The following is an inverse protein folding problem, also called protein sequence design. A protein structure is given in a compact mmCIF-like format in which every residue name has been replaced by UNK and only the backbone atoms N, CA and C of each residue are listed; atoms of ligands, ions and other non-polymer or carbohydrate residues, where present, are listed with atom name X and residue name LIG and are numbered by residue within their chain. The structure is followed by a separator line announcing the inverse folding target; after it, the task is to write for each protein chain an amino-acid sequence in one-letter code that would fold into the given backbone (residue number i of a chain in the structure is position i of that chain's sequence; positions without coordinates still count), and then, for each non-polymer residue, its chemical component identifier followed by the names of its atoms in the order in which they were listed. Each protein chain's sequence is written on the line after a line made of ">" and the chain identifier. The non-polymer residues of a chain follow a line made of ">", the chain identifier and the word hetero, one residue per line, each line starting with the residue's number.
data_IF_268921867384
#
_entry.id   IF_268921867384
#
_cell.length_a   1.000
_cell.length_b   1.000
_cell.length_c   1.000
_cell.angle_alpha   90.00
_cell.angle_beta   90.00
_cell.angle_gamma   90.00
#
_symmetry.space_group_name_H-M   'P 1'
#
loop_
_entity.id
_entity.type
_entity.pdbx_description
1 polymer ?
#
# COMPACT_ATOMS: atom_id res chain seq x y z
N UNK A 1 -57.00 10.07 -0.43
CA UNK A 1 -55.45 9.33 -0.11
C UNK A 1 -54.72 10.11 -0.75
N UNK A 2 -53.62 10.23 -0.15
CA UNK A 2 -52.46 11.13 -1.05
C UNK A 2 -51.51 9.79 -1.96
N UNK A 3 -50.82 10.40 -3.03
CA UNK A 3 -50.62 9.42 -3.92
C UNK A 3 -49.30 8.69 -3.36
N UNK A 4 -48.79 9.24 -1.68
CA UNK A 4 -47.57 8.17 -1.81
C UNK A 4 -48.35 7.68 0.06
N UNK A 5 -49.50 7.11 0.18
CA UNK A 5 -50.10 6.25 0.52
C UNK A 5 -50.25 4.60 -0.54
N UNK A 6 -50.99 5.71 -1.84
CA UNK A 6 -51.06 4.50 -2.88
C UNK A 6 -49.77 4.13 -3.54
N UNK A 7 -48.66 4.50 -3.01
CA UNK A 7 -47.14 4.13 -3.56
C UNK A 7 -47.23 3.03 -2.56
N UNK A 8 -46.83 3.21 -0.99
CA UNK A 8 -46.12 2.27 0.11
C UNK A 8 -47.20 1.36 -0.02
N UNK A 9 -48.99 1.28 -0.87
CA UNK A 9 -49.48 -0.04 -0.50
C UNK A 9 -48.97 -1.04 -2.07
N UNK A 10 -48.36 -0.86 -3.00
CA UNK A 10 -48.38 -1.22 -4.30
C UNK A 10 -47.21 -1.62 -4.05
N UNK A 11 -46.98 -2.93 -3.60
CA UNK A 11 -46.54 -4.37 -3.16
C UNK A 11 -46.62 -5.43 -4.19
N UNK A 12 -45.95 -5.87 -4.50
CA UNK A 12 -45.81 -7.13 -5.10
C UNK A 12 -45.10 -8.37 -4.96
N UNK A 13 -45.22 -9.43 -5.01
CA UNK A 13 -44.24 -10.33 -4.45
C UNK A 13 -42.99 -10.75 -5.03
N UNK A 14 -42.89 -9.99 -6.05
CA UNK A 14 -41.06 -9.56 -6.34
C UNK A 14 -40.41 -8.38 -5.09
N UNK A 15 -41.01 -7.86 -4.21
CA UNK A 15 -40.87 -6.79 -3.13
C UNK A 15 -40.46 -7.38 -2.19
N UNK A 16 -40.54 -8.85 -1.87
CA UNK A 16 -40.37 -9.48 -0.72
C UNK A 16 -39.17 -9.75 -0.35
N UNK A 17 -38.02 -9.97 -1.48
CA UNK A 17 -36.51 -9.73 -1.47
C UNK A 17 -36.27 -8.10 -1.29
N UNK A 18 -36.60 -7.54 -1.35
CA UNK A 18 -36.18 -6.24 -0.77
C UNK A 18 -36.63 -5.10 0.55
N UNK A 19 -38.11 -5.60 0.34
CA UNK A 19 -38.40 -5.26 1.72
C UNK A 19 -39.09 -6.23 2.69
N UNK A 20 -39.00 -7.69 2.43
CA UNK A 20 -39.42 -8.72 3.86
C UNK A 20 -38.21 -8.77 4.66
N UNK A 21 -38.63 -8.78 5.77
CA UNK A 21 -37.56 -9.09 6.85
C UNK A 21 -36.84 -7.71 6.94
N UNK A 22 -36.88 -6.33 7.48
CA UNK A 22 -35.98 -5.44 6.68
C UNK A 22 -35.33 -5.29 8.06
N UNK A 23 -34.09 -5.55 7.59
CA UNK A 23 -32.79 -5.42 9.27
C UNK A 23 -32.35 -3.43 8.74
N UNK A 24 -32.87 -2.46 8.20
CA UNK A 24 -32.27 -1.14 8.52
C UNK A 24 -33.65 -0.34 8.03
N UNK A 25 -33.60 0.75 8.81
CA UNK A 25 -34.20 1.86 8.24
C UNK A 25 -33.66 2.57 8.30
N UNK A 26 -34.32 3.60 6.76
CA UNK A 26 -33.42 4.71 6.49
C UNK A 26 -33.86 6.23 7.36
N UNK A 27 -34.89 5.92 7.89
CA UNK A 27 -35.87 6.93 8.91
C UNK A 27 -34.73 7.05 10.50
N UNK A 28 -34.30 5.67 10.94
CA UNK A 28 -33.55 5.70 11.86
C UNK A 28 -31.74 5.58 12.07
N UNK A 29 -31.87 6.37 12.81
CA UNK A 29 -29.91 6.98 12.63
C UNK A 29 -29.35 5.02 13.43
N UNK A 30 -28.65 4.30 13.13
CA UNK A 30 -27.98 3.26 13.86
C UNK A 30 -26.11 3.76 14.34
N UNK A 31 -26.04 3.65 15.12
CA UNK A 31 -24.85 3.92 15.56
C UNK A 31 -24.08 2.62 16.45
N UNK A 32 -22.78 2.60 16.35
CA UNK A 32 -22.26 1.60 16.83
C UNK A 32 -21.28 2.59 18.39
N UNK A 33 -21.40 1.84 19.50
CA UNK A 33 -20.22 2.04 20.29
C UNK A 33 -18.85 1.71 19.97
N UNK A 34 -18.01 2.25 20.21
CA UNK A 34 -16.76 2.17 20.27
C UNK A 34 -16.28 2.13 21.38
N UNK A 35 -14.58 1.72 21.91
CA UNK A 35 -14.06 1.89 22.72
C UNK A 35 -13.45 3.10 22.81
N UNK A 36 -13.31 3.58 24.44
CA UNK A 36 -12.66 4.69 24.08
C UNK A 36 -11.15 5.01 24.15
N UNK A 37 -10.65 6.06 23.08
CA UNK A 37 -9.09 6.19 22.46
C UNK A 37 -8.48 7.51 22.33
N UNK A 38 -7.83 7.92 22.55
CA UNK A 38 -6.79 9.13 22.08
C UNK A 38 -6.02 8.96 20.97
N UNK A 39 -4.83 9.60 20.36
CA UNK A 39 -4.23 9.84 19.28
C UNK A 39 -3.25 11.31 19.65
N UNK A 40 -2.32 11.14 18.92
CA UNK A 40 -1.11 12.20 19.33
C UNK A 40 -0.11 11.83 18.19
N UNK A 41 0.26 13.26 17.23
CA UNK A 41 1.26 13.07 16.44
C UNK A 41 2.37 13.31 17.16
N UNK A 42 3.51 12.90 17.25
CA UNK A 42 4.84 12.78 17.86
C UNK A 42 6.33 13.11 16.80
N UNK A 43 6.88 13.94 16.95
CA UNK A 43 8.35 14.30 16.07
C UNK A 43 9.22 12.95 16.54
N UNK A 44 9.75 12.10 15.88
CA UNK A 44 10.66 11.20 16.03
C UNK A 44 12.09 11.42 15.77
N UNK A 45 13.24 11.21 16.25
CA UNK A 45 14.52 11.57 16.33
C UNK A 45 15.47 10.83 15.24
N UNK A 46 15.34 11.08 14.00
CA UNK A 46 16.77 10.60 13.03
C UNK A 46 18.13 10.27 13.63
N UNK A 47 18.41 8.73 13.95
CA UNK A 47 19.88 8.84 14.30
C UNK A 47 20.87 8.73 12.76
N UNK A 48 21.83 9.14 12.94
CA UNK A 48 22.97 9.57 11.48
C UNK A 48 22.32 10.51 11.07
N UNK A 49 23.26 11.05 10.19
CA UNK A 49 23.22 12.24 9.51
C UNK A 49 22.72 11.52 8.06
N UNK A 50 21.71 12.90 8.02
CA UNK A 50 20.69 12.90 6.42
C UNK A 50 22.14 13.36 5.36
N UNK A 51 22.56 12.39 4.69
CA UNK A 51 23.15 12.40 3.24
C UNK A 51 22.61 11.41 2.02
N UNK A 52 23.74 12.58 0.90
CA UNK A 52 22.97 12.31 -0.31
C UNK A 52 23.82 10.57 -0.11
N UNK A 53 22.68 9.85 -0.79
CA UNK A 53 22.71 7.78 -0.78
C UNK A 53 23.30 7.38 0.41
N UNK A 54 23.06 8.47 1.46
CA UNK A 54 23.24 7.52 2.99
C UNK A 54 22.04 6.94 3.41
N UNK A 55 22.33 6.82 4.81
CA UNK A 55 21.11 5.40 5.49
C UNK A 55 21.07 6.33 6.80
N UNK A 56 20.01 6.18 7.39
CA UNK A 56 19.58 6.94 8.56
C UNK A 56 18.66 5.88 9.40
N UNK A 57 18.43 5.86 10.59
CA UNK A 57 17.87 4.89 11.26
C UNK A 57 16.81 6.03 12.52
N UNK A 58 15.41 5.24 12.16
CA UNK A 58 14.65 5.85 13.33
C UNK A 58 14.04 4.86 13.96
N UNK A 59 14.35 4.67 15.26
CA UNK A 59 13.99 3.96 16.41
C UNK A 59 12.41 4.39 16.94
N UNK A 60 11.13 3.61 16.98
CA UNK A 60 9.95 4.50 17.53
C UNK A 60 9.81 3.93 18.75
N UNK A 61 9.94 5.35 19.70
CA UNK A 61 10.01 5.05 21.10
C UNK A 61 8.52 5.00 21.48
N UNK A 62 8.32 4.02 22.54
CA UNK A 62 7.12 3.89 22.96
C UNK A 62 6.34 4.69 23.93
N UNK A 63 6.39 5.96 23.34
CA UNK A 63 5.64 6.56 23.80
C UNK A 63 3.71 6.84 23.74
N UNK A 64 3.28 5.53 22.99
CA UNK A 64 2.09 5.37 23.08
C UNK A 64 1.96 3.84 22.97
N UNK A 65 0.81 3.51 22.86
CA UNK A 65 0.22 1.73 23.22
C UNK A 65 0.28 1.28 21.62
N UNK A 66 0.10 1.85 20.48
CA UNK A 66 -0.25 1.64 18.94
C UNK A 66 0.34 2.72 18.12
N UNK A 67 1.16 2.24 17.55
CA UNK A 67 1.78 2.79 16.37
C UNK A 67 0.99 2.85 14.75
N UNK A 68 0.33 3.82 14.48
CA UNK A 68 -0.54 3.52 13.28
C UNK A 68 0.16 4.90 12.06
N UNK A 69 0.07 5.77 11.72
CA UNK A 69 0.82 6.29 10.19
C UNK A 69 1.90 6.95 11.06
N UNK A 70 3.31 7.10 9.59
CA UNK A 70 4.62 7.72 9.89
C UNK A 70 4.82 8.18 8.82
N UNK A 71 5.01 9.53 8.36
CA UNK A 71 5.64 10.69 7.75
C UNK A 71 6.67 11.27 7.71
N UNK A 72 7.00 11.42 6.40
CA UNK A 72 8.33 12.53 6.24
C UNK A 72 8.09 13.45 6.14
N UNK A 73 8.83 14.95 6.53
CA UNK A 73 8.76 16.20 5.68
C UNK A 73 9.82 16.72 5.76
N UNK A 74 10.18 16.85 4.50
CA UNK A 74 11.52 17.63 4.40
C UNK A 74 11.31 19.51 4.58
N UNK A 75 12.07 20.07 5.25
CA UNK A 75 11.85 21.42 5.44
C UNK A 75 13.67 21.75 5.76
N UNK A 76 13.89 23.58 5.74
CA UNK A 76 14.77 24.21 5.56
C UNK A 76 15.07 24.21 6.69
N UNK A 77 14.69 24.00 7.76
CA UNK A 77 14.60 24.44 9.20
C UNK A 77 13.93 25.59 9.68
N UNK A 78 13.41 26.31 8.54
CA UNK A 78 11.82 28.12 8.60
C UNK A 78 11.50 27.64 8.11
N UNK A 79 11.18 26.79 7.03
CA UNK A 79 9.98 26.39 6.50
C UNK A 79 9.72 24.75 5.78
N UNK A 80 8.96 24.45 5.22
CA UNK A 80 8.54 23.26 4.99
C UNK A 80 8.94 23.47 3.31
N UNK A 81 9.93 22.06 2.86
CA UNK A 81 9.86 22.25 1.53
C UNK A 81 9.19 21.48 0.57
N UNK A 82 8.50 21.66 -0.56
CA UNK A 82 8.06 21.24 -1.37
C UNK A 82 9.24 20.56 -2.39
N UNK A 83 8.77 19.24 -2.38
CA UNK A 83 9.56 18.11 -3.44
C UNK A 83 8.94 17.95 -4.57
N UNK A 84 9.66 18.21 -5.45
CA UNK A 84 8.70 17.67 -7.08
C UNK A 84 9.00 15.96 -7.33
N UNK A 85 10.28 15.88 -6.89
CA UNK A 85 10.41 14.17 -7.57
C UNK A 85 11.06 13.84 -6.20
N UNK A 86 10.36 12.68 -5.40
CA UNK A 86 10.67 12.01 -4.31
C UNK A 86 11.75 10.76 -4.47
N UNK A 87 12.00 10.16 -5.72
CA UNK A 87 12.81 8.94 -6.62
C UNK A 87 13.96 9.66 -6.19
N UNK A 88 14.46 10.90 -6.37
CA UNK A 88 15.66 11.46 -5.53
C UNK A 88 16.02 11.60 -4.67
N UNK A 89 14.66 12.05 -3.52
CA UNK A 89 14.87 12.05 -2.32
C UNK A 89 15.31 10.75 -1.25
N UNK A 90 14.39 9.87 -1.39
CA UNK A 90 14.27 8.80 -0.73
C UNK A 90 14.85 7.32 -1.77
N UNK A 91 15.45 6.75 -1.63
CA UNK A 91 15.67 5.53 -2.23
C UNK A 91 14.74 4.22 -1.45
N UNK A 92 15.05 4.29 -0.46
CA UNK A 92 14.15 2.82 -0.21
C UNK A 92 13.79 3.08 1.58
N UNK A 93 12.60 2.22 1.91
CA UNK A 93 12.42 2.45 3.43
C UNK A 93 12.72 0.84 3.73
N UNK A 94 13.24 0.75 4.69
CA UNK A 94 12.71 -0.59 5.36
C UNK A 94 12.19 -0.41 7.06
N UNK A 95 10.81 -1.62 7.25
CA UNK A 95 10.33 -1.51 8.58
C UNK A 95 11.41 -2.55 8.93
N UNK A 96 11.61 -2.58 10.02
CA UNK A 96 12.14 -3.35 11.14
C UNK A 96 11.52 -3.93 12.32
N UNK A 97 11.30 -5.08 12.90
CA UNK A 97 11.09 -5.72 14.21
C UNK A 97 11.31 -6.54 14.52
N UNK A 98 12.30 -6.32 15.69
CA UNK A 98 13.72 -6.75 16.59
C UNK A 98 14.58 -7.22 15.54
N UNK A 99 14.73 -6.44 14.42
CA UNK A 99 16.37 -6.40 13.39
C UNK A 99 15.50 -7.45 12.37
N UNK A 100 14.69 -7.89 12.45
CA UNK A 100 14.32 -8.31 11.05
C UNK A 100 13.36 -7.41 10.32
N UNK A 101 13.78 -7.33 8.49
CA UNK A 101 13.20 -6.64 7.60
C UNK A 101 11.42 -7.51 7.63
N UNK A 102 10.34 -6.14 7.61
CA UNK A 102 9.47 -6.74 7.53
C UNK A 102 8.63 -6.44 6.50
N UNK A 103 9.51 -5.61 6.04
CA UNK A 103 8.88 -5.01 4.56
C UNK A 103 9.54 -4.01 4.25
N UNK A 104 10.38 -3.85 3.08
CA UNK A 104 10.68 -3.03 2.56
C UNK A 104 10.14 -2.00 0.80
N UNK A 105 10.29 -1.36 0.99
CA UNK A 105 9.70 -0.37 -0.24
C UNK A 105 10.14 1.06 -0.40
N UNK A 106 9.97 1.07 -1.98
CA UNK A 106 11.02 2.04 -2.52
C UNK A 106 10.09 3.00 -2.88
N UNK A 107 10.56 4.51 -3.22
CA UNK A 107 9.95 5.27 -3.46
C UNK A 107 9.06 5.31 -5.08
N UNK A 108 9.18 4.65 -5.86
CA UNK A 108 8.54 4.04 -7.31
C UNK A 108 7.15 3.88 -6.52
N UNK A 109 7.17 2.75 -5.78
CA UNK A 109 6.13 1.85 -5.56
C UNK A 109 5.43 3.04 -4.57
N UNK A 110 5.87 3.69 -3.36
CA UNK A 110 5.22 4.68 -3.07
C UNK A 110 4.15 5.31 -3.00
N UNK A 111 4.91 6.25 -4.08
CA UNK A 111 4.18 7.63 -5.18
C UNK A 111 3.59 7.43 -6.28
N UNK A 112 3.99 6.15 -7.25
CA UNK A 112 3.25 5.93 -8.23
C UNK A 112 2.47 5.04 -8.48
N UNK A 113 2.98 3.63 -7.32
CA UNK A 113 1.86 2.46 -7.49
C UNK A 113 0.56 2.76 -6.35
N UNK A 114 1.36 2.57 -5.03
CA UNK A 114 0.35 2.68 -3.82
C UNK A 114 -0.85 3.68 -4.02
N UNK A 115 -1.15 4.94 -4.35
CA UNK A 115 -1.71 6.01 -4.50
C UNK A 115 -2.85 5.88 -5.66
N UNK A 116 -2.95 4.69 -6.48
CA UNK A 116 -3.53 4.36 -7.49
C UNK A 116 -4.35 3.12 -7.11
N UNK A 117 -3.76 2.14 -6.47
CA UNK A 117 -4.08 1.02 -5.78
C UNK A 117 -4.37 0.84 -4.44
N UNK A 118 -3.87 1.05 -3.80
CA UNK A 118 -4.24 1.37 -1.98
C UNK A 118 -5.84 1.83 -2.02
N UNK A 119 -6.05 1.04 -1.16
CA UNK A 119 -7.80 1.50 -0.42
C UNK A 119 -8.24 2.48 -0.28
N UNK A 120 -7.00 3.47 -0.15
CA UNK A 120 -7.33 4.65 0.56
C UNK A 120 -6.85 6.18 -0.59
N UNK A 121 -6.50 5.11 -1.70
CA UNK A 121 -6.01 6.15 -2.55
C UNK A 121 -6.27 7.50 -3.19
N UNK A 122 -7.96 7.54 -3.21
CA UNK A 122 -8.82 8.49 -3.31
C UNK A 122 -8.71 9.66 -2.22
N UNK A 123 -8.59 9.31 -1.10
CA UNK A 123 -8.63 10.17 -0.07
C UNK A 123 -6.92 10.60 0.33
N UNK A 124 -6.20 10.04 0.26
CA UNK A 124 -5.03 9.73 0.52
C UNK A 124 -4.12 10.14 -1.10
N UNK A 125 -4.77 10.38 -1.58
CA UNK A 125 -3.87 10.82 -3.38
C UNK A 125 -3.59 12.89 -2.83
N UNK A 126 -2.96 12.97 -1.97
CA UNK A 126 -2.00 14.12 -0.98
C UNK A 126 -2.00 15.10 -2.08
N UNK A 127 -1.81 14.75 -3.09
CA UNK A 127 -1.73 15.60 -4.20
C UNK A 127 -3.29 15.13 -5.45
N UNK A 128 -3.44 15.94 -5.75
CA UNK A 128 -4.49 15.00 -6.72
C UNK A 128 -3.60 14.90 -8.35
N UNK A 129 -2.55 14.65 -8.34
CA UNK A 129 -1.42 14.90 -9.21
C UNK A 129 -0.12 14.25 -9.12
N UNK A 130 -0.33 13.05 -8.61
CA UNK A 130 1.30 12.00 -8.18
C UNK A 130 1.64 11.98 -10.23
N UNK A 131 0.41 12.18 -11.02
CA UNK A 131 0.63 12.04 -12.53
C UNK A 131 0.73 13.04 -12.94
N UNK A 132 1.74 14.53 -12.78
CA UNK A 132 2.22 15.06 -13.87
C UNK A 132 1.46 16.67 -14.23
N UNK A 133 1.07 16.58 -12.69
CA UNK A 133 0.94 17.89 -11.95
C UNK A 133 1.84 18.81 -11.55
N UNK A 134 1.96 20.09 -11.81
CA UNK A 134 3.02 20.56 -11.45
C UNK A 134 2.80 21.04 -9.94
N UNK A 135 2.11 20.26 -8.82
CA UNK A 135 2.14 20.18 -7.35
C UNK A 135 3.12 19.47 -6.73
N UNK A 136 4.08 20.15 -6.09
CA UNK A 136 5.25 20.37 -5.43
C UNK A 136 4.54 19.91 -4.12
N UNK A 137 4.84 18.21 -3.42
CA UNK A 137 4.62 17.36 -1.98
C UNK A 137 5.30 17.75 -0.86
N UNK A 138 4.42 18.56 -0.30
CA UNK A 138 5.30 18.87 1.64
C UNK A 138 5.54 17.61 2.31
N UNK A 139 5.06 16.78 2.19
CA UNK A 139 5.13 14.87 3.17
C UNK A 139 5.28 13.92 1.98
N UNK A 140 5.97 12.69 2.73
CA UNK A 140 6.18 11.62 2.15
C UNK A 140 5.43 10.19 3.18
N UNK A 141 4.11 10.02 2.76
CA UNK A 141 3.47 9.41 3.77
C UNK A 141 4.17 7.85 3.31
N UNK A 142 4.21 6.83 4.58
CA UNK A 142 5.02 6.04 4.91
C UNK A 142 3.67 4.99 4.16
N UNK A 143 3.62 3.87 3.73
CA UNK A 143 2.67 2.67 2.67
C UNK A 143 2.70 1.40 3.26
N UNK A 144 3.43 1.29 4.34
CA UNK A 144 3.58 -0.27 5.14
C UNK A 144 2.08 -0.44 5.57
N UNK A 145 1.59 -1.43 5.64
CA UNK A 145 1.00 -2.32 6.22
C UNK A 145 -0.21 -1.38 7.32
N UNK A 146 0.65 -1.16 8.57
CA UNK A 146 -0.07 -0.57 9.70
C UNK A 146 -0.39 0.89 9.44
N UNK A 147 0.34 1.72 8.31
CA UNK A 147 -0.26 2.89 7.90
C UNK A 147 -1.33 2.97 6.93
N UNK A 148 -1.85 2.20 6.16
CA UNK A 148 -2.91 2.17 5.44
C UNK A 148 -4.17 2.14 6.15
N UNK A 149 -3.57 1.27 6.98
CA UNK A 149 -5.01 0.52 7.92
C UNK A 149 -4.80 0.66 9.42
N UNK A 150 -5.81 1.29 10.07
CA UNK A 150 -5.37 1.15 11.50
C UNK A 150 -5.64 0.08 12.10
N UNK A 151 -6.62 -0.85 11.55
CA UNK A 151 -6.70 -2.27 12.57
C UNK A 151 -5.75 -3.29 11.72
N UNK A 152 -4.60 -2.60 11.39
CA UNK A 152 -3.26 -3.22 11.78
C UNK A 152 -2.23 -2.57 12.07
N UNK A 153 -2.88 -1.49 12.93
CA UNK A 153 -1.52 -0.41 13.71
C UNK A 153 -0.55 -1.55 14.62
N UNK A 154 0.12 -1.31 14.81
CA UNK A 154 1.84 -1.81 15.45
C UNK A 154 1.42 -1.50 16.92
N UNK A 155 0.84 -2.81 17.79
CA UNK A 155 0.83 -3.01 19.30
C UNK A 155 2.39 -2.50 19.85
N UNK A 156 2.87 -1.42 19.93
CA UNK A 156 4.09 -1.46 21.04
C UNK A 156 3.70 -2.32 22.15
N UNK A 157 2.93 -1.92 22.60
CA UNK A 157 2.70 -2.34 23.93
C UNK A 157 2.81 -4.12 24.30
N UNK A 158 2.77 -4.30 22.74
CA UNK A 158 2.66 -6.03 22.93
C UNK A 158 4.02 -6.62 22.52
N UNK A 159 4.64 -5.55 21.98
CA UNK A 159 6.37 -5.79 21.68
C UNK A 159 7.42 -5.28 22.40
N UNK A 160 7.39 -5.94 24.13
CA UNK A 160 7.94 -5.53 25.07
C UNK A 160 9.54 -5.59 24.89
N UNK A 161 10.47 -6.72 24.22
CA UNK A 161 11.32 -7.37 23.96
C UNK A 161 12.22 -6.75 22.40
N UNK A 162 10.95 -6.48 21.49
CA UNK A 162 11.45 -6.46 19.99
C UNK A 162 10.63 -4.75 19.66
N UNK A 163 12.07 -3.72 19.22
CA UNK A 163 11.87 -2.52 19.03
C UNK A 163 11.36 -2.71 17.35
N UNK A 164 10.59 -1.04 17.36
CA UNK A 164 10.25 -1.19 15.73
C UNK A 164 11.12 0.15 15.27
N UNK A 165 12.08 -0.15 14.53
CA UNK A 165 12.73 -0.02 13.55
C UNK A 165 12.17 0.98 12.13
N UNK A 166 12.57 2.11 11.84
CA UNK A 166 12.36 2.21 10.54
C UNK A 166 14.52 2.63 9.91
N UNK A 167 14.35 1.82 8.75
CA UNK A 167 16.00 2.30 7.92
C UNK A 167 15.43 3.14 6.93
N UNK A 168 16.10 4.20 6.38
CA UNK A 168 15.85 5.09 5.41
C UNK A 168 16.77 4.94 4.64
N UNK A 169 17.16 4.68 3.46
CA UNK A 169 18.09 4.79 2.35
C UNK A 169 17.59 5.84 1.54
N UNK A 170 18.77 7.27 1.68
CA UNK A 170 18.55 8.40 0.95
C UNK A 170 18.60 8.54 -0.37
N UNK A 171 17.87 8.82 -0.91
CA UNK A 171 18.65 9.26 -2.51
C UNK A 171 20.05 10.49 -2.59
N UNK A 172 19.66 10.32 -4.29
CA UNK A 172 20.48 11.26 -4.62
C UNK A 172 20.79 12.89 -4.34
N UNK A 173 19.91 13.40 -3.79
CA UNK A 173 19.49 14.31 -3.49
C UNK A 173 18.73 15.05 -1.97
N UNK A 174 19.28 14.21 -1.22
CA UNK A 174 18.37 14.30 0.25
C UNK A 174 18.78 15.26 0.86
N UNK A 175 20.35 15.56 0.74
CA UNK A 175 20.41 16.33 2.01
C UNK A 175 21.01 17.88 0.78
N UNK A 176 20.62 17.93 -0.36
CA UNK A 176 20.56 18.66 -1.18
C UNK A 176 20.10 20.36 -0.96
N UNK A 177 20.58 21.50 -1.05
CA UNK A 177 19.84 22.96 -0.71
C UNK A 177 19.69 22.96 0.84
N UNK A 178 20.36 22.05 1.52
CA UNK A 178 20.65 21.95 2.96
C UNK A 178 19.13 22.05 3.63
N UNK A 179 18.33 20.76 2.65
CA UNK A 179 17.31 19.83 3.28
C UNK A 179 17.49 19.04 4.58
N UNK A 180 16.27 19.81 5.20
CA UNK A 180 16.36 19.03 7.21
C UNK A 180 15.52 18.15 7.11
N UNK A 181 15.12 16.57 7.80
CA UNK A 181 14.42 15.91 7.55
C UNK A 181 13.37 15.93 9.00
N UNK A 182 12.20 15.81 8.96
CA UNK A 182 11.44 15.32 10.36
C UNK A 182 10.97 14.39 9.92
N UNK A 183 10.43 13.65 10.83
CA UNK A 183 9.94 12.14 10.76
C UNK A 183 8.57 12.37 12.02
N UNK A 184 7.03 12.25 11.53
CA UNK A 184 6.28 12.58 12.56
C UNK A 184 5.58 10.80 12.61
N UNK A 185 5.35 10.43 13.82
CA UNK A 185 4.68 8.87 13.91
C UNK A 185 3.20 9.29 15.00
N UNK A 186 2.23 8.97 14.22
CA UNK A 186 0.76 8.68 15.21
C UNK A 186 1.00 7.54 16.22
N UNK A 187 0.67 7.89 17.38
CA UNK A 187 0.41 7.05 18.79
C UNK A 187 -1.23 7.14 18.77
N UNK A 188 -1.82 5.85 19.19
CA UNK A 188 -2.67 5.65 19.56
C UNK A 188 -2.69 5.26 21.13
N UNK A 189 -3.77 5.78 22.56
CA UNK A 189 -3.73 5.69 23.60
C UNK A 189 -5.22 4.73 23.85
N UNK A 190 -5.02 3.36 24.34
CA UNK A 190 -6.43 2.78 24.53
C UNK A 190 -6.54 2.87 25.81
N UNK A 191 -8.01 2.26 26.56
CA UNK A 191 -8.44 2.26 27.76
C UNK A 191 -7.70 1.10 27.91
N UNK A 192 -8.02 1.00 29.37
CA UNK A 192 -7.28 -0.26 30.06
C UNK A 192 -7.67 -1.68 29.77
N UNK A 193 -9.16 -1.74 29.76
CA UNK A 193 -9.78 -3.02 29.07
C UNK A 193 -8.95 -3.34 27.79
N UNK A 194 -8.90 -2.66 26.88
CA UNK A 194 -8.28 -3.14 25.81
C UNK A 194 -6.60 -3.05 25.79
N UNK A 195 -6.03 -2.32 26.09
CA UNK A 195 -4.75 -2.11 26.26
C UNK A 195 -4.25 -3.56 27.11
N UNK A 196 -4.84 -4.40 27.93
CA UNK A 196 -4.66 -5.70 28.78
C UNK A 196 -4.88 -6.48 27.98
N UNK A 197 -5.68 -6.31 26.93
CA UNK A 197 -6.13 -7.24 25.86
C UNK A 197 -4.92 -7.39 24.96
N UNK A 198 -4.30 -6.25 24.24
CA UNK A 198 -2.95 -6.03 23.72
C UNK A 198 -1.88 -6.73 24.30
N UNK A 199 -1.84 -6.47 25.53
CA UNK A 199 -0.42 -6.91 26.26
C UNK A 199 -0.59 -8.15 26.43
N UNK A 200 -1.41 -8.95 26.54
CA UNK A 200 -1.30 -10.26 26.96
C UNK A 200 -2.17 -11.51 26.11
N UNK A 201 -2.70 -11.39 25.02
CA UNK A 201 -2.79 -12.27 23.95
C UNK A 201 -2.14 -12.62 22.67
N UNK A 202 -1.71 -13.67 22.31
CA UNK A 202 -0.36 -13.64 21.15
C UNK A 202 -1.79 -12.72 19.84
N UNK A 203 -1.05 -12.34 18.60
CA UNK A 203 -1.89 -11.94 18.09
C UNK A 203 -1.17 -12.12 16.84
N UNK A 204 -2.50 -12.21 15.61
CA UNK A 204 -1.33 -12.69 14.34
C UNK A 204 -2.01 -11.42 13.17
N UNK A 205 -1.28 -10.74 12.74
CA UNK A 205 -1.84 -9.57 12.05
C UNK A 205 -1.52 -9.93 10.28
N UNK A 206 -2.60 -9.61 9.68
CA UNK A 206 -2.37 -9.82 8.36
C UNK A 206 -1.99 -8.03 7.59
N UNK A 207 -0.87 -8.80 7.44
CA UNK A 207 0.34 -7.47 6.65
C UNK A 207 0.33 -7.99 4.70
N UNK A 208 0.39 -6.73 4.50
CA UNK A 208 0.57 -6.43 2.98
C UNK A 208 2.50 -6.53 3.03
N UNK A 209 2.72 -7.24 2.01
CA UNK A 209 4.53 -6.64 1.69
C UNK A 209 4.90 -6.34 0.73
N UNK A 210 5.97 -6.34 -0.11
CA UNK A 210 6.12 -5.33 -1.15
C UNK A 210 7.39 -6.16 -1.55
N UNK A 211 7.55 -6.96 -2.73
CA UNK A 211 8.42 -7.70 -3.49
C UNK A 211 8.55 -6.96 -4.87
N UNK A 212 9.83 -6.85 -5.64
CA UNK A 212 10.75 -6.19 -6.30
C UNK A 212 11.28 -7.16 -7.06
N UNK A 213 11.01 -7.36 -8.48
CA UNK A 213 11.44 -7.99 -9.28
C UNK A 213 12.46 -6.64 -10.44
N UNK A 214 14.04 -6.77 -10.53
CA UNK A 214 14.92 -5.95 -10.73
C UNK A 214 14.21 -6.37 -12.71
N UNK A 215 14.28 -4.89 -13.32
CA UNK A 215 14.19 -5.26 -14.77
C UNK A 215 15.04 -6.08 -15.45
N UNK A 216 14.75 -7.40 -16.21
CA UNK A 216 15.62 -7.46 -17.34
C UNK A 216 16.21 -6.85 -18.59
N UNK A 217 15.37 -5.82 -19.19
CA UNK A 217 16.21 -4.87 -19.81
C UNK A 217 15.96 -5.87 -21.22
N UNK A 218 14.67 -7.11 -21.38
CA UNK A 218 14.43 -8.18 -22.31
C UNK A 218 12.95 -7.97 -22.85
N UNK A 219 12.79 -8.76 -23.42
CA UNK A 219 11.32 -9.06 -23.74
C UNK A 219 10.62 -10.01 -22.82
N UNK A 220 11.84 -10.82 -21.97
CA UNK A 220 11.22 -11.75 -20.81
C UNK A 220 11.69 -11.38 -19.67
N UNK A 221 10.57 -11.22 -18.67
CA UNK A 221 10.48 -11.02 -17.27
C UNK A 221 10.61 -11.99 -16.29
N UNK A 222 11.26 -12.68 -15.67
CA UNK A 222 11.66 -13.32 -14.85
C UNK A 222 10.60 -12.97 -13.42
N UNK A 223 9.89 -13.64 -12.71
CA UNK A 223 8.87 -13.03 -11.51
C UNK A 223 9.15 -13.89 -10.70
N UNK A 224 10.95 -13.64 -9.94
CA UNK A 224 11.03 -14.12 -8.80
C UNK A 224 10.69 -13.92 -7.41
N UNK A 225 8.96 -13.69 -7.13
CA UNK A 225 8.51 -13.46 -6.00
C UNK A 225 7.94 -14.95 -5.40
N UNK A 226 7.65 -14.60 -3.84
CA UNK A 226 7.01 -15.65 -3.05
C UNK A 226 5.72 -15.02 -2.30
N UNK A 227 4.68 -16.27 -1.53
CA UNK A 227 3.96 -15.97 -0.96
C UNK A 227 2.86 -15.44 -2.12
N UNK A 228 1.62 -15.78 -1.46
CA UNK A 228 0.33 -14.46 -1.91
C UNK A 228 0.11 -13.60 -2.51
N UNK A 229 0.62 -13.62 -4.01
CA UNK A 229 0.45 -12.07 -4.64
C UNK A 229 -0.67 -11.73 -4.93
N UNK A 230 -0.99 -10.75 -4.52
CA UNK A 230 -2.31 -9.63 -5.04
C UNK A 230 -2.55 -9.58 -6.23
N UNK A 231 -1.18 -8.47 -6.44
CA UNK A 231 -1.27 -7.92 -8.05
C UNK A 231 0.71 -7.90 -8.09
N UNK A 232 0.49 -8.01 -9.80
CA UNK A 232 1.70 -7.26 -10.63
C UNK A 232 1.56 -5.80 -10.86
N UNK A 233 2.46 -5.15 -10.75
CA UNK A 233 2.38 -3.46 -11.64
C UNK A 233 3.74 -3.65 -11.52
N UNK A 234 4.13 -2.46 -12.30
CA UNK A 234 5.44 -1.68 -12.86
C UNK A 234 4.76 -0.03 -13.16
N UNK A 235 5.25 0.97 -12.48
CA UNK A 235 5.64 2.21 -13.20
C UNK A 235 6.26 3.16 -13.03
N UNK A 236 6.30 4.18 -13.82
CA UNK A 236 7.10 5.41 -14.13
C UNK A 236 6.59 6.63 -14.56
N UNK A 237 7.28 7.96 -13.97
CA UNK A 237 6.81 9.09 -14.11
C UNK A 237 6.56 9.71 -15.84
N UNK A 238 6.87 8.57 -16.82
CA UNK A 238 7.09 8.93 -18.02
C UNK A 238 6.23 7.74 -18.62
N UNK A 239 5.54 7.41 -19.65
CA UNK A 239 5.22 6.16 -20.35
C UNK A 239 6.13 5.14 -20.07
N UNK A 240 5.49 4.21 -20.18
CA UNK A 240 6.14 2.30 -19.81
C UNK A 240 6.28 2.05 -21.21
N UNK A 241 7.45 1.59 -21.87
CA UNK A 241 7.76 0.90 -22.84
C UNK A 241 6.62 -0.32 -22.99
N UNK A 242 6.71 -1.43 -21.90
CA UNK A 242 5.66 -2.32 -22.18
C UNK A 242 4.50 -2.14 -22.41
N UNK A 243 3.96 -1.29 -22.14
CA UNK A 243 2.41 -0.39 -22.74
C UNK A 243 2.87 0.38 -23.83
N UNK A 244 3.49 0.08 -24.41
CA UNK A 244 3.27 0.47 -25.90
C UNK A 244 2.60 -0.09 -26.96
N UNK A 245 1.63 1.03 -27.39
CA UNK A 245 0.29 0.56 -28.61
C UNK A 245 0.51 -0.42 -29.62
N UNK A 246 2.11 -1.05 -29.78
CA UNK A 246 2.60 -1.84 -30.68
C UNK A 246 2.74 -2.89 -29.56
N UNK A 247 2.60 -3.52 -28.43
CA UNK A 247 3.25 -4.49 -27.53
C UNK A 247 2.50 -5.17 -27.27
N UNK A 248 2.50 -6.58 -27.37
CA UNK A 248 1.59 -7.26 -26.68
C UNK A 248 2.37 -7.86 -25.87
N UNK A 249 1.74 -9.02 -24.66
CA UNK A 249 2.35 -9.37 -23.74
C UNK A 249 1.08 -10.39 -23.01
N UNK A 250 2.05 -11.59 -22.43
CA UNK A 250 1.14 -12.92 -21.94
C UNK A 250 2.33 -12.97 -20.71
N UNK A 251 1.46 -13.17 -19.35
CA UNK A 251 1.80 -14.20 -18.21
C UNK A 251 1.92 -15.63 -18.74
N UNK A 252 3.21 -16.28 -18.47
CA UNK A 252 3.25 -17.68 -18.25
C UNK A 252 3.45 -18.03 -17.01
N UNK A 253 3.11 -19.29 -16.66
CA UNK A 253 3.56 -19.81 -15.40
C UNK A 253 3.74 -21.55 -15.43
N UNK A 254 4.51 -22.19 -14.66
CA UNK A 254 5.51 -23.14 -15.48
C UNK A 254 5.49 -23.99 -16.62
N UNK A 255 5.88 -22.82 -17.03
CA UNK A 255 5.82 -23.60 -18.83
C UNK A 255 4.50 -23.06 -19.40
N UNK A 256 3.15 -22.88 -18.93
CA UNK A 256 1.74 -22.85 -19.34
C UNK A 256 1.64 -20.85 -19.65
N UNK A 257 0.87 -20.80 -20.78
CA UNK A 257 0.76 -19.40 -20.91
C UNK A 257 -0.64 -19.29 -20.56
N UNK A 258 -1.00 -18.36 -19.49
CA UNK A 258 -2.47 -18.02 -18.99
C UNK A 258 -3.24 -17.58 -19.66
N UNK A 259 -2.86 -17.14 -20.84
CA UNK A 259 -3.60 -16.14 -21.81
C UNK A 259 -2.70 -16.15 -23.46
N UNK A 260 -3.54 -15.98 -24.04
CA UNK A 260 -2.72 -15.40 -25.59
C UNK A 260 -2.34 -14.10 -25.22
N UNK A 261 -1.33 -13.93 -26.45
CA UNK A 261 -0.54 -12.77 -26.31
C UNK A 261 -2.06 -11.28 -26.55
N UNK A 262 -2.19 -10.55 -25.93
CA UNK A 262 -2.96 -9.07 -25.97
C UNK A 262 -2.01 -7.92 -26.05
N UNK A 263 -2.65 -6.61 -26.39
CA UNK A 263 -2.27 -5.92 -26.61
C UNK A 263 -2.04 -4.69 -25.18
N UNK A 264 -0.77 -4.69 -25.08
CA UNK A 264 -0.35 -3.94 -23.37
C UNK A 264 -1.35 -3.06 -23.26
N UNK A 265 -1.60 -2.31 -23.69
CA UNK A 265 -3.01 -1.04 -24.00
C UNK A 265 -4.01 -1.60 -24.48
N UNK A 266 -5.26 -1.70 -24.01
CA UNK A 266 -5.92 -1.05 -22.55
C UNK A 266 -5.80 -2.34 -21.67
N UNK A 267 -5.46 -3.41 -21.70
CA UNK A 267 -5.76 -5.03 -21.45
C UNK A 267 -4.45 -5.03 -20.25
N UNK A 268 -3.73 -4.40 -20.22
CA UNK A 268 -2.99 -4.36 -19.20
C UNK A 268 -3.07 -2.84 -18.36
N UNK A 269 -3.66 -2.01 -18.27
CA UNK A 269 -3.42 -0.25 -17.98
C UNK A 269 -4.89 -0.26 -17.89
N UNK A 270 -5.93 0.26 -18.48
CA UNK A 270 -7.22 0.68 -18.53
C UNK A 270 -8.30 -0.02 -17.90
N UNK A 271 -8.11 -1.24 -18.86
CA UNK A 271 -9.27 -2.48 -18.44
C UNK A 271 -9.05 -3.09 -16.66
N UNK A 272 -7.56 -3.41 -16.18
CA UNK A 272 -7.80 -4.14 -14.92
C UNK A 272 -7.92 -2.88 -14.08
N UNK A 273 -7.70 -1.76 -13.46
CA UNK A 273 -8.25 -0.32 -13.57
C UNK A 273 -9.46 -0.14 -13.19
N UNK A 274 -10.00 -0.67 -14.37
CA UNK A 274 -11.59 -0.12 -14.41
C UNK A 274 -12.14 -1.37 -13.54
N UNK A 275 -12.25 -2.45 -13.57
CA UNK A 275 -12.38 -3.73 -13.31
C UNK A 275 -12.40 -3.96 -11.79
N UNK A 276 -11.05 -3.65 -11.24
CA UNK A 276 -10.09 -4.82 -10.64
C UNK A 276 -10.02 -3.29 -8.89
N UNK A 277 -10.42 -2.00 -9.77
CA UNK A 277 -9.88 -1.13 -8.77
C UNK A 277 -11.37 -0.18 -8.25
N UNK A 278 -11.85 0.12 -6.87
CA UNK A 278 -12.80 1.07 -6.53
C UNK A 278 -12.43 2.57 -6.92
N UNK A 279 -11.41 2.84 -7.25
CA UNK A 279 -10.95 4.19 -7.45
C UNK A 279 -10.90 4.97 -8.27
N UNK A 280 -11.73 6.00 -8.18
CA UNK A 280 -12.39 6.62 -9.34
C UNK A 280 -10.83 7.83 -9.97
N UNK A 281 -9.73 7.75 -9.11
CA UNK A 281 -8.68 8.89 -9.46
C UNK A 281 -8.26 8.12 -10.22
N UNK A 282 -8.09 8.38 -11.64
CA UNK A 282 -7.70 7.84 -12.74
C UNK A 282 -6.42 8.52 -13.22
N UNK A 283 -5.04 8.43 -13.19
CA UNK A 283 -4.09 9.04 -14.20
C UNK A 283 -4.30 9.40 -15.09
N UNK A 284 -3.80 10.90 -15.42
CA UNK A 284 -3.98 11.80 -15.84
C UNK A 284 -3.66 11.36 -17.21
N UNK A 285 -2.10 10.28 -17.39
CA UNK A 285 -1.65 9.74 -18.38
C UNK A 285 -1.37 8.19 -18.12
N UNK A 286 -2.41 7.35 -18.77
CA UNK A 286 -2.50 5.89 -18.18
C UNK A 286 -1.62 4.80 -18.93
N UNK A 287 -0.78 5.39 -19.52
CA UNK A 287 0.67 4.34 -19.98
C UNK A 287 1.78 4.58 -19.13
N UNK A 288 1.65 5.12 -17.60
CA UNK A 288 2.80 5.11 -16.81
C UNK A 288 2.98 3.88 -15.68
N UNK A 289 1.09 3.35 -15.97
CA UNK A 289 1.36 1.94 -15.28
C UNK A 289 0.45 1.12 -15.23
N UNK A 290 1.71 0.01 -15.72
CA UNK A 290 1.59 -1.72 -15.89
C UNK A 290 0.43 -2.23 -14.27
N UNK A 291 -0.61 -3.23 -14.91
CA UNK A 291 -1.33 -3.67 -13.43
C UNK A 291 -2.00 -5.13 -13.69
N UNK A 292 -1.41 -5.94 -13.32
CA UNK A 292 -2.03 -7.31 -13.62
C UNK A 292 -2.54 -8.03 -12.08
N UNK A 293 -4.05 -8.24 -11.85
CA UNK A 293 -4.35 -8.33 -10.73
C UNK A 293 -4.78 -9.71 -10.40
N UNK A 294 -4.86 -10.29 -9.58
CA UNK A 294 -5.01 -11.92 -9.27
C UNK A 294 -6.11 -11.52 -8.13
N UNK A 295 -6.69 -10.69 -7.98
CA UNK A 295 -7.86 -10.13 -6.87
C UNK A 295 -8.72 -9.54 -7.94
N UNK A 296 -9.84 -9.84 -6.83
CA UNK A 296 -10.92 -9.00 -8.18
C UNK A 296 -11.04 -7.31 -7.73
N UNK A 297 -10.29 -7.14 -5.95
CA UNK A 297 -10.37 -5.58 -6.01
C UNK A 297 -9.33 -5.56 -5.51
N UNK A 298 -8.00 -4.56 -5.82
CA UNK A 298 -6.68 -4.15 -5.33
C UNK A 298 -7.27 -3.44 -4.52
N UNK A 299 -8.16 -2.60 -4.03
CA UNK A 299 -8.18 -2.03 -3.42
C UNK A 299 -8.92 -2.14 -2.19
N UNK A 300 -9.25 -3.27 -1.85
CA UNK A 300 -9.66 -3.61 -0.26
C UNK A 300 -8.82 -4.32 0.14
N UNK A 301 -9.12 -4.24 1.60
CA UNK A 301 -8.42 -4.12 2.60
C UNK A 301 -8.23 -6.11 3.05
N UNK A 302 -9.51 -6.55 2.98
CA UNK A 302 -10.14 -7.60 2.98
C UNK A 302 -9.40 -8.44 1.46
N UNK A 303 -8.77 -9.38 1.82
CA UNK A 303 -8.20 -10.64 0.61
C UNK A 303 -9.68 -10.85 -0.47
N UNK A 304 -9.37 -10.66 -1.41
CA UNK A 304 -10.48 -10.84 -2.46
C UNK A 304 -10.14 -11.73 -3.45
N UNK A 305 -8.77 -12.36 -3.35
CA UNK A 305 -8.14 -13.46 -4.23
C UNK A 305 -6.57 -13.04 -4.19
N UNK A 306 -5.81 -14.05 -4.72
CA UNK A 306 -4.34 -14.25 -4.96
C UNK A 306 -3.89 -15.24 -5.96
N UNK A 307 -2.34 -15.36 -6.05
CA UNK A 307 -1.80 -16.58 -6.61
C UNK A 307 -0.62 -16.41 -5.60
N UNK A 308 -0.33 -17.35 -4.97
CA UNK A 308 0.91 -18.40 -4.34
C UNK A 308 1.70 -18.38 -5.56
N UNK A 309 2.46 -17.26 -5.19
CA UNK A 309 3.92 -17.56 -5.93
C UNK A 309 4.86 -18.80 -5.42
N UNK A 310 4.66 -19.01 -4.21
CA UNK A 310 5.90 -19.86 -3.35
C UNK A 310 5.35 -21.32 -3.86
N UNK A 311 4.64 -21.50 -5.02
CA UNK A 311 4.19 -22.67 -5.08
C UNK A 311 4.21 -22.64 -6.97
N UNK A 312 4.60 -21.77 -7.64
CA UNK A 312 5.54 -21.89 -8.75
C UNK A 312 6.77 -22.25 -9.38
N UNK A 313 7.19 -23.15 -9.88
CA UNK A 313 8.51 -23.06 -10.13
C UNK A 313 9.12 -21.99 -11.24
N UNK A 314 8.44 -21.77 -11.99
CA UNK A 314 8.69 -20.06 -12.43
C UNK A 314 7.51 -19.25 -12.95
N UNK A 315 7.50 -17.94 -13.31
CA UNK A 315 6.45 -17.38 -13.64
C UNK A 315 7.45 -16.36 -14.36
N UNK A 316 6.57 -16.19 -15.60
CA UNK A 316 7.26 -15.14 -16.66
C UNK A 316 6.26 -14.00 -17.18
N UNK A 317 6.80 -12.54 -17.46
CA UNK A 317 6.20 -11.79 -18.23
C UNK A 317 6.65 -12.00 -19.26
N UNK A 318 6.11 -11.94 -20.85
CA UNK A 318 6.73 -12.34 -21.94
C UNK A 318 5.97 -11.13 -22.83
N UNK A 319 6.83 -10.21 -23.85
CA UNK A 319 6.08 -9.30 -24.76
C UNK A 319 6.71 -9.53 -25.82
N UNK A 320 5.81 -9.13 -26.68
CA UNK A 320 6.35 -9.73 -28.15
C UNK A 320 6.89 -8.79 -28.84
N UNK A 321 7.18 -7.42 -28.84
CA UNK A 321 7.78 -6.30 -29.32
C UNK A 321 8.73 -5.56 -28.44
N UNK A 322 8.41 -4.82 -27.02
CA UNK A 322 9.01 -3.90 -26.17
C UNK A 322 9.97 -4.61 -25.10
N UNK A 323 10.70 -4.50 -24.46
CA UNK A 323 11.34 -4.67 -23.49
C UNK A 323 10.74 -3.97 -22.04
N UNK A 324 10.87 -5.06 -21.00
CA UNK A 324 10.82 -4.68 -19.60
C UNK A 324 11.88 -3.81 -19.25
N UNK A 325 11.62 -2.31 -19.38
CA UNK A 325 12.79 -1.68 -19.23
C UNK A 325 12.98 -0.94 -17.65
N UNK A 326 11.11 -1.68 -16.72
CA UNK A 326 11.11 -1.04 -15.51
C UNK A 326 11.22 -1.77 -14.69
N UNK A 327 11.38 -1.72 -13.45
CA UNK A 327 11.36 -2.79 -12.19
C UNK A 327 9.73 -3.03 -12.11
N UNK A 328 9.76 -4.53 -11.85
CA UNK A 328 7.98 -5.13 -11.38
C UNK A 328 8.13 -5.51 -10.14
N UNK A 329 7.03 -4.84 -9.69
CA UNK A 329 6.80 -4.93 -8.40
C UNK A 329 5.10 -6.00 -8.25
N UNK A 330 5.49 -6.92 -6.92
CA UNK A 330 4.27 -7.88 -6.50
C UNK A 330 4.14 -7.27 -5.22
N UNK A 331 2.80 -7.28 -5.26
CA UNK A 331 2.54 -7.10 -3.18
C UNK A 331 1.31 -8.65 -2.69
N UNK A 332 2.32 -9.14 -1.99
CA UNK A 332 2.09 -9.91 -1.48
C UNK A 332 1.33 -9.87 -0.07
N UNK A 333 0.66 -10.86 0.22
CA UNK A 333 0.12 -11.16 2.36
C UNK A 333 0.95 -11.96 2.86
N UNK A 334 1.25 -11.43 4.23
CA UNK A 334 1.81 -12.31 4.93
C UNK A 334 1.27 -11.90 6.33
N UNK A 335 1.74 -12.72 7.11
CA UNK A 335 1.52 -12.37 9.25
C UNK A 335 2.43 -12.14 9.37
N UNK A 336 2.57 -11.10 10.07
CA UNK A 336 3.02 -10.25 11.41
C UNK A 336 2.79 -11.26 12.81
N UNK A 337 3.47 -12.32 13.50
CA UNK A 337 2.77 -12.93 14.55
C UNK A 337 3.81 -11.96 15.70
N UNK A 338 2.99 -11.85 16.79
CA UNK A 338 3.31 -10.95 18.41
C UNK A 338 3.06 -12.14 19.27
N UNK A 339 3.78 -12.28 20.20
CA UNK A 339 3.85 -13.38 20.95
C UNK A 339 4.94 -13.19 21.80
N UNK A 340 4.71 -13.03 23.29
CA UNK A 340 5.19 -13.38 24.05
C UNK A 340 6.86 -12.04 24.43
N UNK A 341 5.79 -11.04 23.40
CA UNK A 341 6.92 -9.64 23.84
C UNK A 341 7.52 -9.97 22.49
N UNK A 342 7.85 -10.33 22.02
CA UNK A 342 8.41 -10.69 20.48
C UNK A 342 7.59 -10.53 19.67
N UNK A 343 7.63 -10.04 17.87
CA UNK A 343 7.14 -9.74 16.99
C UNK A 343 7.80 -10.42 15.72
N UNK A 344 7.36 -11.44 14.51
CA UNK A 344 8.23 -11.35 13.79
C UNK A 344 7.07 -12.45 12.37
N UNK A 345 8.01 -12.19 11.13
CA UNK A 345 6.89 -12.88 10.01
C UNK A 345 6.97 -14.37 10.73
N UNK A 346 5.59 -14.82 10.49
CA UNK A 346 5.01 -16.12 10.11
C UNK A 346 5.75 -17.01 9.02
N UNK A 347 5.95 -16.73 8.43
CA UNK A 347 6.28 -16.81 7.23
C UNK A 347 6.98 -16.39 6.24
N UNK A 348 9.18 -16.85 6.53
CA UNK A 348 9.89 -16.21 5.61
C UNK A 348 10.06 -16.74 4.58
N UNK A 349 10.87 -15.55 3.86
CA UNK A 349 11.43 -15.87 2.62
C UNK A 349 12.32 -16.82 2.54
#
# INVERSE_FOLDING_TARGET
>A
MSGGIAQLVAVGAQDVHLVGQPEVSFFRSNYKRHTNFSQTVERQVIQGNVSNNGMSTIRFERKGDMLNYVYLVPNTGTATTAIADWTTMVSKIELLVGGQVIDEQDSTYSTLIAPVLSATSTSKSVAGDLYGGATNERFYPLRFAFCENWQTALPLIALQYHDVELRITWGTAAADNAKKWDVYANYAFLDTQERELFASQPMNLLITQVQKAISSGSKIQELNFNHPVKYLASADSAALAILHNDNKLKLQINGTDVADFKFADPNFSHVPLYYHTTNASKPATLKTLFFYPFCLDAAKLQPTGTLNFSRLDSARIICDNQNVAKAVYAVNYNVLRIENGMGGLLYSN
#
